data_IF_055941329868
#
_entry.id   IF_055941329868
#
_cell.length_a   1.000
_cell.length_b   1.000
_cell.length_c   1.000
_cell.angle_alpha   90.00
_cell.angle_beta   90.00
_cell.angle_gamma   90.00
#
_symmetry.space_group_name_H-M   'P 1'
#
loop_
_entity.id
_entity.type
_entity.pdbx_description
1 polymer ?
#
# COMPACT_ATOMS: atom_id res chain seq x y z
N UNK A 1 -12.70 -2.20 18.02
CA UNK A 1 -12.11 -1.63 17.16
C UNK A 1 -11.14 -0.39 17.19
N UNK A 2 -11.32 0.88 17.78
CA UNK A 2 -10.34 1.81 18.25
C UNK A 2 -9.12 1.02 18.97
N UNK A 3 -8.86 0.27 19.58
CA UNK A 3 -8.08 -0.20 20.00
C UNK A 3 -7.27 -1.57 19.69
N UNK A 4 -7.43 -2.33 18.47
CA UNK A 4 -7.32 -2.57 17.06
C UNK A 4 -6.44 -1.70 16.22
N UNK A 5 -7.35 -0.58 15.93
CA UNK A 5 -6.46 0.29 15.01
C UNK A 5 -5.32 1.00 15.67
N UNK A 6 -4.94 1.14 16.97
CA UNK A 6 -4.30 1.47 17.80
C UNK A 6 -3.14 0.15 17.61
N UNK A 7 -3.32 -0.34 18.28
CA UNK A 7 -2.42 -1.68 17.95
C UNK A 7 -1.82 -1.89 16.82
N UNK A 8 -2.45 -1.87 15.30
CA UNK A 8 -2.12 -1.74 14.40
C UNK A 8 -1.29 -1.11 13.95
N UNK A 9 -1.40 0.98 14.65
CA UNK A 9 -1.00 1.41 14.05
C UNK A 9 0.69 1.44 14.87
N UNK A 10 1.33 1.06 15.62
CA UNK A 10 2.42 0.99 17.16
C UNK A 10 3.13 0.08 16.46
N UNK A 11 2.42 -1.62 15.83
CA UNK A 11 3.55 -2.46 15.60
C UNK A 11 4.48 -2.18 14.28
N UNK A 12 5.34 -2.94 14.48
CA UNK A 12 6.44 -3.30 13.37
C UNK A 12 5.50 -3.90 12.25
N UNK A 13 6.12 -2.98 10.83
CA UNK A 13 5.97 -4.03 9.96
C UNK A 13 6.37 -5.06 9.50
N UNK A 14 7.03 -5.70 10.56
CA UNK A 14 7.60 -6.98 10.17
C UNK A 14 6.29 -8.01 11.13
N UNK A 15 5.34 -7.24 11.72
CA UNK A 15 4.63 -8.24 12.54
C UNK A 15 3.85 -9.16 11.99
N UNK A 16 3.33 -10.07 12.26
CA UNK A 16 2.91 -11.09 11.81
C UNK A 16 1.29 -10.54 11.53
N UNK A 17 0.10 -10.66 10.84
CA UNK A 17 -0.84 -9.84 10.66
C UNK A 17 -2.15 -11.32 10.85
N UNK A 18 -1.66 -12.66 9.81
CA UNK A 18 -2.42 -13.67 10.08
C UNK A 18 -1.42 -14.71 9.68
N UNK A 19 -1.45 -15.21 11.35
CA UNK A 19 -0.08 -16.38 11.00
C UNK A 19 -0.25 -17.68 10.27
N UNK A 20 -1.49 -18.07 9.76
CA UNK A 20 -2.00 -18.82 8.67
C UNK A 20 -1.23 -19.37 7.75
N UNK A 21 -1.19 -18.43 7.27
CA UNK A 21 -0.21 -17.39 5.79
C UNK A 21 0.67 -17.22 6.24
N UNK A 22 1.44 -16.33 7.28
CA UNK A 22 2.64 -15.90 7.48
C UNK A 22 2.55 -14.65 6.88
N UNK A 23 1.42 -13.83 7.04
CA UNK A 23 1.37 -12.43 6.51
C UNK A 23 1.85 -11.14 7.10
N UNK A 24 2.59 -10.52 7.33
CA UNK A 24 2.95 -9.29 7.24
C UNK A 24 2.18 -8.38 7.47
N UNK A 25 2.60 -7.06 8.43
CA UNK A 25 1.99 -5.72 8.08
C UNK A 25 2.12 -5.10 7.24
N UNK A 26 3.53 -5.55 6.68
CA UNK A 26 4.27 -4.75 5.54
C UNK A 26 3.64 -5.59 4.12
N UNK A 27 3.23 -6.44 4.19
CA UNK A 27 2.92 -7.02 2.96
C UNK A 27 0.85 -7.03 2.86
N UNK A 28 0.50 -6.49 3.73
CA UNK A 28 -1.05 -6.10 4.06
C UNK A 28 -0.97 -4.11 3.44
N UNK A 29 0.24 -3.81 3.66
CA UNK A 29 0.31 -1.89 3.62
C UNK A 29 0.81 -2.10 2.19
N UNK A 30 1.33 -2.61 1.62
CA UNK A 30 1.95 -3.07 0.13
C UNK A 30 0.66 -3.23 -0.83
N UNK A 31 -0.05 -3.78 -0.47
CA UNK A 31 -1.38 -4.44 -0.99
C UNK A 31 -2.13 -2.90 -0.97
N UNK A 32 -2.27 -2.17 -0.25
CA UNK A 32 -3.13 -0.97 -0.34
C UNK A 32 -2.32 0.43 -0.84
N UNK A 33 -1.37 0.21 -0.55
CA UNK A 33 -0.37 0.93 -1.79
C UNK A 33 -0.29 0.58 -3.24
N UNK A 34 -0.96 -0.23 -3.32
CA UNK A 34 -1.42 -0.78 -4.77
C UNK A 34 -2.62 -0.47 -5.34
N UNK A 35 -3.73 0.45 -4.17
CA UNK A 35 -4.78 0.59 -4.87
C UNK A 35 -6.17 0.00 -4.44
N UNK A 36 -5.44 -1.44 -3.37
CA UNK A 36 -6.47 -2.12 -2.78
C UNK A 36 -7.33 -1.61 -1.89
N UNK A 37 -8.68 -2.12 -1.68
CA UNK A 37 -9.69 -0.56 -1.30
C UNK A 37 -10.52 -1.35 -0.11
N UNK A 38 -10.19 -3.02 0.27
CA UNK A 38 -11.40 -3.85 0.54
C UNK A 38 -10.25 -4.92 0.96
N UNK A 39 -10.52 -5.44 1.73
CA UNK A 39 -9.96 -6.62 2.90
C UNK A 39 -10.32 -8.07 1.91
N UNK A 40 -11.19 -8.04 1.62
CA UNK A 40 -11.36 -9.81 0.38
C UNK A 40 -10.42 -9.48 -0.59
N UNK A 41 -10.09 -7.72 -1.34
CA UNK A 41 -9.56 -8.04 -2.31
C UNK A 41 -8.00 -8.71 -1.86
N UNK A 42 -7.66 -8.06 -0.70
CA UNK A 42 -6.22 -7.79 -0.27
C UNK A 42 -6.14 -9.54 0.40
N UNK A 43 -7.44 -10.34 0.80
CA UNK A 43 -7.38 -11.60 1.29
C UNK A 43 -6.64 -11.97 0.06
N UNK A 44 -7.60 -12.47 -1.45
CA UNK A 44 -7.55 -13.16 -2.66
C UNK A 44 -6.09 -12.75 -2.90
N UNK A 45 -5.32 -11.68 -2.87
CA UNK A 45 -4.01 -11.26 -3.36
C UNK A 45 -2.95 -11.62 -2.37
N UNK A 46 -2.75 -11.85 -1.09
CA UNK A 46 -1.89 -12.48 -0.26
C UNK A 46 -1.91 -13.92 -0.02
N UNK A 47 -3.65 -14.57 -0.87
CA UNK A 47 -4.00 -16.13 0.11
C UNK A 47 -4.19 -16.69 1.05
N UNK A 48 -4.83 -15.38 1.56
CA UNK A 48 -5.56 -15.62 3.29
C UNK A 48 -6.13 -16.41 3.07
N UNK A 49 -5.83 -17.41 4.52
CA UNK A 49 -7.33 -18.38 4.43
C UNK A 49 -8.18 -17.41 5.19
N UNK A 50 -9.82 -18.04 5.14
CA UNK A 50 -10.85 -17.59 5.98
C UNK A 50 -10.49 -17.48 7.65
N UNK A 51 -10.29 -16.31 7.73
CA UNK A 51 -9.55 -16.43 9.22
C UNK A 51 -10.18 -14.69 10.01
N UNK A 52 -11.33 -15.14 11.11
CA UNK A 52 -12.20 -14.16 11.36
C UNK A 52 -10.92 -12.90 12.09
N UNK A 53 -10.00 -13.60 12.64
CA UNK A 53 -9.16 -12.27 13.41
C UNK A 53 -7.87 -11.83 12.41
N UNK A 54 -7.77 -12.29 11.45
CA UNK A 54 -6.84 -11.70 10.58
C UNK A 54 -7.22 -10.91 9.51
N UNK A 55 -8.69 -11.30 9.12
CA UNK A 55 -9.63 -10.12 8.57
C UNK A 55 -10.24 -8.60 9.69
N UNK A 56 -10.22 -8.48 11.16
CA UNK A 56 -10.62 -7.82 11.63
C UNK A 56 -9.37 -6.90 11.71
N UNK A 57 -8.19 -7.40 11.66
CA UNK A 57 -6.51 -6.57 11.55
C UNK A 57 -6.34 -6.16 9.98
N UNK A 58 -6.61 -6.76 8.78
CA UNK A 58 -6.41 -6.51 7.65
C UNK A 58 -7.26 -5.23 7.71
N UNK A 59 -8.57 -4.96 8.24
CA UNK A 59 -9.66 -3.69 8.15
C UNK A 59 -9.49 -2.85 8.78
N UNK A 60 -8.83 -2.99 10.06
CA UNK A 60 -8.00 -2.06 10.85
C UNK A 60 -6.98 -1.43 9.60
N UNK A 61 -5.69 -2.04 9.49
CA UNK A 61 -4.70 -1.17 8.51
C UNK A 61 -5.63 -0.68 7.57
N UNK A 62 -6.78 -1.18 6.88
CA UNK A 62 -7.36 -0.08 5.85
C UNK A 62 -8.13 0.59 6.93
N UNK A 63 -8.44 1.25 7.69
CA UNK A 63 -9.09 2.09 8.33
C UNK A 63 -7.81 3.30 8.47
N UNK A 64 -6.75 2.90 8.89
CA UNK A 64 -5.44 3.90 9.21
C UNK A 64 -5.20 4.39 7.86
N UNK A 65 -4.91 3.23 7.26
CA UNK A 65 -3.86 3.54 5.64
C UNK A 65 -4.85 4.18 4.59
N UNK A 66 -5.66 3.78 4.46
CA UNK A 66 -6.72 4.13 3.36
C UNK A 66 -7.01 6.09 3.16
N UNK A 67 -7.13 6.94 4.00
CA UNK A 67 -7.30 7.70 3.85
C UNK A 67 -6.28 8.50 4.23
N UNK A 68 -5.03 7.83 4.73
CA UNK A 68 -3.75 8.44 4.69
C UNK A 68 -3.41 8.32 2.81
N UNK A 69 -3.31 7.16 2.27
CA UNK A 69 -3.26 7.03 0.73
C UNK A 69 -4.11 8.00 -0.17
N UNK A 70 -5.59 7.88 0.19
CA UNK A 70 -6.20 8.92 -0.79
C UNK A 70 -5.63 9.92 -0.61
N UNK A 71 -5.58 10.79 1.19
CA UNK A 71 -4.71 11.81 0.83
C UNK A 71 -3.35 12.38 0.42
N UNK A 72 -2.83 11.42 0.18
CA UNK A 72 -1.59 11.63 -0.38
C UNK A 72 -1.40 11.97 -1.94
N UNK A 73 -2.17 10.69 -2.46
CA UNK A 73 -2.42 10.12 -3.48
C UNK A 73 -3.48 11.08 -4.68
N UNK A 74 -4.32 11.27 -3.82
CA UNK A 74 -6.10 11.93 -4.52
C UNK A 74 -5.46 13.64 -4.22
N UNK A 75 -4.81 13.75 -3.23
CA UNK A 75 -4.83 15.39 -2.63
C UNK A 75 -4.08 16.16 -3.17
N UNK A 76 -2.98 14.95 -4.06
CA UNK A 76 -1.78 15.74 -5.06
C UNK A 76 -2.21 14.79 -6.22
N UNK A 77 -2.08 16.41 -7.30
CA UNK A 77 -1.67 15.74 -8.63
C UNK A 77 -0.42 15.24 -8.89
N UNK A 78 -0.36 14.52 -8.34
CA UNK A 78 1.45 13.14 -9.04
C UNK A 78 0.67 11.73 -9.34
N UNK A 79 -0.30 11.99 -9.87
CA UNK A 79 -0.65 11.02 -11.37
C UNK A 79 -1.29 11.28 -12.37
N UNK A 80 -1.25 12.80 -12.51
CA UNK A 80 -1.51 13.08 -14.03
C UNK A 80 0.14 13.18 -14.86
N UNK A 81 0.88 12.06 -14.96
CA UNK A 81 1.65 11.45 -16.23
C UNK A 81 0.58 10.72 -16.76
N UNK A 82 -0.18 11.29 -17.77
CA UNK A 82 -0.64 10.42 -18.90
C UNK A 82 0.27 9.79 -19.19
N UNK A 83 0.34 8.10 -19.13
CA UNK A 83 0.84 7.16 -20.28
C UNK A 83 0.14 7.46 -21.36
N UNK A 84 0.48 8.66 -22.15
CA UNK A 84 0.16 9.00 -23.25
C UNK A 84 1.64 9.57 -24.10
N UNK A 85 2.07 8.34 -24.60
CA UNK A 85 2.66 8.51 -25.56
C UNK A 85 3.54 10.16 -25.97
N UNK A 86 4.49 9.64 -25.82
CA UNK A 86 5.90 9.82 -27.43
C UNK A 86 6.44 11.79 -26.93
N UNK A 87 7.56 11.87 -26.80
CA UNK A 87 8.59 13.09 -26.76
C UNK A 87 8.96 14.53 -25.81
N UNK A 88 9.00 14.06 -24.79
CA UNK A 88 10.24 15.37 -24.67
C UNK A 88 11.06 15.08 -23.34
N UNK A 89 12.25 15.50 -24.30
CA UNK A 89 13.62 15.92 -24.27
C UNK A 89 13.99 15.92 -22.52
N UNK A 90 14.61 14.71 -21.85
CA UNK A 90 15.34 14.93 -20.71
C UNK A 90 16.54 15.86 -20.66
N UNK A 91 16.35 16.93 -19.59
CA UNK A 91 17.57 17.77 -19.20
C UNK A 91 18.87 17.20 -18.22
N UNK A 92 19.83 16.81 -18.21
CA UNK A 92 20.68 16.63 -17.75
C UNK A 92 21.08 17.35 -16.81
N UNK A 93 21.05 18.64 -16.40
CA UNK A 93 21.18 19.21 -14.97
C UNK A 93 20.71 19.07 -14.19
N UNK A 94 19.82 18.68 -13.81
CA UNK A 94 18.40 18.51 -12.63
C UNK A 94 18.95 17.21 -11.95
N UNK A 95 19.56 17.17 -10.99
CA UNK A 95 20.42 16.30 -9.71
C UNK A 95 18.82 16.74 -9.35
N UNK A 96 17.82 16.17 -8.66
CA UNK A 96 17.11 16.05 -7.86
C UNK A 96 15.68 14.79 -7.85
N UNK A 97 15.47 14.13 -8.81
CA UNK A 97 14.28 12.86 -9.23
C UNK A 97 14.34 11.47 -9.22
N UNK A 98 14.70 10.82 -8.29
CA UNK A 98 14.78 9.45 -7.81
C UNK A 98 15.52 8.48 -9.20
N UNK A 99 15.74 7.48 -9.20
CA UNK A 99 16.79 6.75 -9.76
C UNK A 99 15.96 6.19 -9.86
N UNK A 100 15.73 5.39 -11.36
CA UNK A 100 15.81 3.55 -11.38
C UNK A 100 15.52 3.52 -13.23
N UNK A 101 16.64 3.49 -13.74
CA UNK A 101 17.14 2.03 -14.61
C UNK A 101 16.05 2.11 -15.34
N UNK A 102 16.12 2.43 -16.29
CA UNK A 102 15.64 1.79 -17.71
C UNK A 102 16.74 1.07 -18.66
N UNK A 103 16.82 0.06 -18.46
CA UNK A 103 17.89 -1.24 -18.90
C UNK A 103 17.51 -1.69 -19.77
N UNK A 104 18.73 -1.16 -21.40
CA UNK A 104 18.59 -2.02 -22.31
C UNK A 104 17.42 -2.23 -23.28
#
# INVERSE_FOLDING_TARGET
MKEIEQLMKEVPASFVICDKSNVTKNMVLKEIMRGEKDASSIKKSLGICDDKECENRVEALLKIYLPIYDIIFDGKKCGQHDHASSESTCDPNSCGSCPFDCKK
#
